data_IF_054714060103
#
_entry.id   IF_054714060103
#
_cell.length_a   1.000
_cell.length_b   1.000
_cell.length_c   1.000
_cell.angle_alpha   90.00
_cell.angle_beta   90.00
_cell.angle_gamma   90.00
#
_symmetry.space_group_name_H-M   'P 1'
#
loop_
_entity.id
_entity.type
_entity.pdbx_description
1 polymer ?
#
# COMPACT_ATOMS: atom_id res chain seq x y z
N UNK A 1 4.97 21.94 36.03
CA UNK A 1 3.36 21.90 36.23
C UNK A 1 3.03 20.85 34.96
N UNK A 2 2.18 19.72 35.52
CA UNK A 2 2.41 18.71 34.71
C UNK A 2 1.02 18.95 33.91
N UNK A 3 0.45 19.00 32.53
CA UNK A 3 -1.05 18.97 32.63
C UNK A 3 -1.51 17.50 32.17
N UNK A 4 -1.92 17.19 33.42
CA UNK A 4 -2.78 16.08 33.19
C UNK A 4 -3.81 16.45 32.21
N UNK A 5 -3.97 15.65 30.69
CA UNK A 5 -5.17 15.65 30.33
C UNK A 5 -6.11 14.38 29.96
N UNK A 6 -7.07 14.60 30.87
CA UNK A 6 -8.09 13.49 31.43
C UNK A 6 -8.74 13.49 29.95
N UNK A 7 -8.11 11.73 29.42
CA UNK A 7 -8.64 11.67 28.22
C UNK A 7 -10.27 11.08 28.67
N UNK A 8 -10.95 11.93 28.39
CA UNK A 8 -12.42 11.45 28.50
C UNK A 8 -12.88 10.62 27.24
N UNK A 9 -13.50 9.54 27.80
CA UNK A 9 -13.78 8.41 26.42
C UNK A 9 -15.55 9.03 26.66
N UNK A 10 -15.28 9.38 25.27
CA UNK A 10 -17.17 10.03 25.15
C UNK A 10 -17.70 9.18 24.40
N UNK A 11 -18.65 7.80 25.46
CA UNK A 11 -19.51 7.61 25.44
C UNK A 11 -20.73 8.18 24.65
N UNK A 12 -20.98 7.91 23.19
CA UNK A 12 -21.84 8.32 22.19
C UNK A 12 -23.02 6.91 21.69
N UNK A 13 -23.85 7.01 22.76
CA UNK A 13 -25.36 6.05 23.02
C UNK A 13 -24.87 4.76 22.96
N UNK A 14 -23.98 4.42 23.88
CA UNK A 14 -23.59 3.06 24.30
C UNK A 14 -23.09 2.10 23.76
N UNK A 15 -22.77 2.05 22.52
CA UNK A 15 -22.09 1.67 21.47
C UNK A 15 -20.50 1.40 22.10
N UNK A 16 -20.10 0.32 22.24
CA UNK A 16 -18.81 0.31 22.53
C UNK A 16 -17.79 0.81 21.16
N UNK A 17 -17.26 1.85 21.19
CA UNK A 17 -16.21 2.55 20.94
C UNK A 17 -14.94 1.75 21.12
N UNK A 18 -13.79 1.61 20.14
CA UNK A 18 -12.49 1.52 20.24
C UNK A 18 -11.74 2.61 20.23
N UNK A 19 -10.95 3.19 20.72
CA UNK A 19 -9.99 3.64 20.74
C UNK A 19 -8.38 3.32 20.26
N UNK A 20 -8.00 3.63 18.83
CA UNK A 20 -6.32 3.55 18.75
C UNK A 20 -5.45 4.36 18.75
N UNK A 21 -4.54 4.17 19.45
CA UNK A 21 -3.63 5.44 19.78
C UNK A 21 -2.48 5.02 19.14
N UNK A 22 -1.96 6.05 18.52
CA UNK A 22 -0.96 5.94 17.45
C UNK A 22 0.17 6.98 17.39
N UNK A 23 1.61 6.94 17.37
CA UNK A 23 2.72 7.56 17.50
C UNK A 23 3.36 7.92 18.85
N UNK A 24 4.29 8.21 19.04
CA UNK A 24 5.46 8.05 20.10
C UNK A 24 4.42 9.49 20.91
N UNK A 25 4.76 9.11 22.25
CA UNK A 25 3.59 9.62 23.61
C UNK A 25 2.30 9.20 23.10
N UNK A 26 1.86 9.18 22.23
CA UNK A 26 -0.07 8.98 21.66
C UNK A 26 -0.26 9.57 20.98
N UNK A 27 0.67 10.11 20.70
CA UNK A 27 0.32 12.03 19.83
C UNK A 27 -1.09 12.13 18.79
N UNK A 28 -1.28 10.90 18.54
CA UNK A 28 -2.93 10.62 17.41
C UNK A 28 -3.71 9.73 18.34
N UNK A 29 -5.01 10.05 18.21
CA UNK A 29 -5.76 8.97 18.40
C UNK A 29 -7.18 8.82 17.05
N UNK A 30 -7.14 7.85 16.70
CA UNK A 30 -7.93 7.37 15.78
C UNK A 30 -9.73 6.47 16.76
N UNK A 31 -10.97 6.88 16.74
CA UNK A 31 -11.80 6.49 16.54
C UNK A 31 -12.08 5.27 15.90
N UNK A 32 -12.47 4.26 16.21
CA UNK A 32 -12.89 2.75 15.75
C UNK A 32 -14.40 2.48 16.01
N UNK A 33 -14.99 3.30 14.54
CA UNK A 33 -16.40 2.48 14.03
C UNK A 33 -16.35 1.53 14.11
N UNK A 34 -17.72 0.30 13.85
CA UNK A 34 -18.38 -0.99 14.15
C UNK A 34 -17.30 -1.17 12.40
N UNK A 35 -17.56 -0.57 11.28
CA UNK A 35 -17.15 -0.88 10.23
C UNK A 35 -15.74 -0.77 9.87
N UNK A 36 -15.03 -0.09 10.62
CA UNK A 36 -13.90 -0.69 10.50
C UNK A 36 -13.14 -1.12 11.50
N UNK A 37 -14.14 -1.97 12.82
CA UNK A 37 -13.34 -2.84 13.63
C UNK A 37 -13.70 -3.81 12.71
N UNK A 38 -14.63 -4.28 11.83
CA UNK A 38 -14.69 -5.39 11.00
C UNK A 38 -13.69 -5.37 9.92
N UNK A 39 -13.20 -4.15 9.60
CA UNK A 39 -12.36 -4.61 8.73
C UNK A 39 -11.16 -4.68 9.18
N UNK A 40 -10.62 -4.16 10.04
CA UNK A 40 -9.44 -4.47 11.24
C UNK A 40 -9.30 -6.03 11.58
N UNK A 41 -10.27 -6.32 12.09
CA UNK A 41 -10.66 -7.79 12.19
C UNK A 41 -9.97 -8.89 11.75
N UNK A 42 -10.85 -8.77 10.14
CA UNK A 42 -10.83 -9.31 8.87
C UNK A 42 -9.38 -9.12 8.53
N UNK A 43 -8.65 -8.28 8.11
CA UNK A 43 -7.33 -7.98 7.60
C UNK A 43 -6.05 -8.61 8.91
N UNK A 44 -6.51 -7.89 9.58
CA UNK A 44 -4.84 -8.58 11.16
C UNK A 44 -5.45 -9.16 11.96
N UNK A 45 -4.63 -10.29 11.94
CA UNK A 45 -4.58 -11.31 13.00
C UNK A 45 -4.45 -10.34 14.19
N UNK A 46 -3.47 -10.00 14.48
CA UNK A 46 -3.06 -8.53 15.97
C UNK A 46 -4.35 -7.80 15.93
N UNK A 47 -5.05 -7.23 15.45
CA UNK A 47 -6.09 -6.80 15.83
C UNK A 47 -7.24 -7.54 16.25
N UNK A 48 -7.86 -8.40 15.41
CA UNK A 48 -8.27 -9.91 15.85
C UNK A 48 -8.22 -10.30 17.12
N UNK A 49 -6.83 -10.54 17.36
CA UNK A 49 -6.56 -10.66 19.19
C UNK A 49 -6.66 -9.41 19.91
N UNK A 50 -5.99 -8.21 19.60
CA UNK A 50 -6.47 -6.82 20.52
C UNK A 50 -7.19 -7.08 21.10
N UNK A 51 -8.76 -6.95 19.89
CA UNK A 51 -10.21 -6.32 20.38
C UNK A 51 -10.64 -7.35 20.80
N UNK A 52 -9.99 -9.11 21.00
CA UNK A 52 -10.40 -9.70 21.77
C UNK A 52 -10.61 -9.78 23.16
N UNK A 53 -9.09 -9.14 23.56
CA UNK A 53 -8.79 -8.80 24.99
C UNK A 53 -10.18 -7.80 25.66
N UNK A 54 -11.30 -7.22 25.12
CA UNK A 54 -12.19 -6.42 25.13
C UNK A 54 -11.22 -5.23 26.41
N UNK A 55 -10.12 -4.66 25.71
CA UNK A 55 -9.63 -3.50 26.03
C UNK A 55 -9.62 -2.50 24.87
N UNK A 56 -10.90 -1.59 25.35
CA UNK A 56 -11.40 -0.50 24.56
C UNK A 56 -10.13 0.37 23.81
N UNK A 57 -9.14 0.35 24.50
CA UNK A 57 -7.58 0.84 24.10
C UNK A 57 -6.99 -0.04 23.64
N UNK A 58 -6.41 0.59 22.48
CA UNK A 58 -5.28 0.03 21.62
C UNK A 58 -3.90 1.17 21.40
N UNK A 59 -2.66 0.62 21.62
CA UNK A 59 -1.45 2.02 21.90
C UNK A 59 -0.19 0.92 20.69
N UNK A 60 -0.59 1.93 19.95
CA UNK A 60 1.12 1.70 18.49
C UNK A 60 1.94 2.80 18.70
N UNK A 61 2.79 2.50 19.93
CA UNK A 61 3.36 3.83 20.13
C UNK A 61 4.87 3.95 18.91
N UNK A 62 4.71 2.87 18.33
CA UNK A 62 6.45 2.94 17.73
C UNK A 62 6.12 3.13 15.94
N UNK A 63 4.76 3.27 15.78
CA UNK A 63 4.43 3.58 14.02
C UNK A 63 4.26 5.54 13.90
N UNK A 64 4.05 5.54 12.63
CA UNK A 64 3.58 7.13 12.43
C UNK A 64 1.96 6.98 12.16
N UNK A 65 1.75 8.25 13.15
CA UNK A 65 0.36 8.17 12.49
C UNK A 65 -0.21 8.61 11.02
N UNK A 66 0.42 8.79 10.46
CA UNK A 66 0.56 8.79 8.81
C UNK A 66 0.70 7.70 7.87
N UNK A 67 1.31 7.22 8.84
CA UNK A 67 1.23 5.30 8.21
C UNK A 67 0.54 4.77 8.44
N UNK A 68 -0.63 5.04 9.67
CA UNK A 68 -1.49 4.32 10.05
C UNK A 68 -3.49 4.75 9.74
N UNK A 69 -2.97 6.32 9.22
CA UNK A 69 -4.49 6.57 8.32
C UNK A 69 -3.68 6.63 6.69
N UNK A 70 -2.78 6.15 6.56
CA UNK A 70 -2.91 5.06 5.21
C UNK A 70 -3.03 4.00 4.93
N UNK A 71 -2.77 2.98 6.17
CA UNK A 71 -3.63 1.75 6.44
C UNK A 71 -5.06 1.89 6.25
N UNK A 72 -5.52 2.97 7.23
CA UNK A 72 -6.67 2.24 7.42
C UNK A 72 -7.55 3.05 6.02
N UNK A 73 -6.98 3.95 5.35
CA UNK A 73 -7.27 4.24 3.68
C UNK A 73 -7.70 2.95 3.11
N UNK A 74 -6.44 2.38 3.40
CA UNK A 74 -6.25 1.08 2.23
C UNK A 74 -7.38 0.22 2.92
N UNK A 75 -7.87 0.16 4.41
CA UNK A 75 -8.62 -0.55 4.19
C UNK A 75 -10.06 -0.63 3.66
N UNK A 76 -10.38 0.45 3.88
CA UNK A 76 -12.06 0.83 3.07
C UNK A 76 -11.88 0.64 1.28
N UNK A 77 -10.83 1.38 1.04
CA UNK A 77 -10.72 1.76 -0.43
C UNK A 77 -10.13 0.13 -1.09
N UNK A 78 -9.14 -0.85 -0.63
CA UNK A 78 -8.97 -1.56 -1.15
C UNK A 78 -7.50 -0.92 -2.02
N UNK A 79 -7.22 0.29 -2.36
CA UNK A 79 -6.50 1.21 -2.89
C UNK A 79 -5.31 1.26 -2.10
N UNK A 80 -4.02 1.03 -2.79
CA UNK A 80 -3.22 1.51 -2.33
C UNK A 80 -2.91 3.03 -3.14
N UNK A 81 -3.36 4.12 -2.32
CA UNK A 81 -3.60 5.96 -2.48
C UNK A 81 -1.95 6.55 -2.87
N UNK A 82 -1.19 6.18 -3.71
CA UNK A 82 -0.53 6.87 -3.91
C UNK A 82 -0.88 8.69 -4.27
N UNK A 83 -1.75 9.06 -4.49
CA UNK A 83 -2.28 10.30 -5.15
C UNK A 83 -3.59 10.66 -4.41
N UNK A 84 -4.04 10.61 -3.15
CA UNK A 84 -4.79 11.24 -2.21
C UNK A 84 -3.64 11.91 -1.29
N UNK A 85 -2.21 11.64 -1.57
CA UNK A 85 -1.12 12.47 -1.18
C UNK A 85 -0.81 13.50 -1.92
N UNK A 86 -1.49 13.52 -3.06
CA UNK A 86 -0.94 14.74 -4.08
C UNK A 86 -1.03 16.10 -3.04
N UNK A 87 -1.61 16.57 -2.43
CA UNK A 87 -1.62 17.69 -1.69
C UNK A 87 -0.45 17.64 -0.65
N UNK A 88 -0.26 16.27 -0.07
CA UNK A 88 0.58 16.39 0.88
C UNK A 88 2.63 15.72 0.86
N UNK A 89 2.23 15.03 -0.77
CA UNK A 89 3.84 14.77 -1.15
C UNK A 89 4.37 16.29 -1.77
N UNK A 90 3.58 17.52 -2.29
CA UNK A 90 3.88 18.41 -2.05
C UNK A 90 4.61 19.56 -0.63
N UNK A 91 4.15 19.00 0.05
CA UNK A 91 4.57 19.87 1.11
C UNK A 91 5.21 18.90 2.23
N UNK A 92 5.58 17.54 2.23
CA UNK A 92 6.80 17.47 3.48
C UNK A 92 7.60 16.37 3.38
N UNK A 93 7.45 15.18 2.25
CA UNK A 93 8.72 14.08 2.08
C UNK A 93 9.02 14.03 0.50
N UNK A 94 10.72 14.35 0.36
CA UNK A 94 11.47 13.92 -0.56
C UNK A 94 11.65 12.47 -0.93
N UNK A 95 11.24 11.65 0.33
CA UNK A 95 11.37 10.59 -0.28
C UNK A 95 10.43 9.48 -0.30
N UNK A 96 9.12 9.08 -1.43
CA UNK A 96 8.25 8.32 -1.62
C UNK A 96 8.55 6.48 -1.68
N UNK A 97 9.60 6.33 -1.01
CA UNK A 97 10.51 4.60 -1.40
C UNK A 97 10.48 4.59 0.74
N UNK A 98 11.15 5.57 1.28
CA UNK A 98 10.36 5.54 2.68
C UNK A 98 9.04 5.25 2.68
N UNK A 99 8.31 5.98 2.67
CA UNK A 99 6.92 5.97 2.79
C UNK A 99 5.98 4.15 2.15
N UNK A 100 6.54 3.76 1.30
CA UNK A 100 5.94 2.57 0.66
C UNK A 100 6.67 1.68 1.78
N UNK A 101 8.11 1.78 2.59
CA UNK A 101 8.99 0.54 3.05
C UNK A 101 8.12 0.74 4.56
N UNK A 102 7.89 2.41 4.79
CA UNK A 102 7.39 2.12 6.31
C UNK A 102 6.24 1.70 6.33
N UNK A 103 4.60 1.74 5.26
CA UNK A 103 3.89 0.95 5.21
C UNK A 103 3.54 -0.33 5.28
N UNK A 104 4.66 -1.11 4.29
CA UNK A 104 5.14 -2.41 5.02
C UNK A 104 5.96 -2.62 5.85
N UNK A 105 6.12 -2.61 6.86
CA UNK A 105 7.07 -2.64 8.24
C UNK A 105 5.30 -2.26 8.93
N UNK A 106 4.80 -1.58 8.66
CA UNK A 106 3.15 -1.51 9.50
C UNK A 106 2.44 -2.65 9.37
N UNK A 107 2.52 -3.06 7.93
CA UNK A 107 1.60 -4.32 7.50
C UNK A 107 2.14 -5.73 8.14
N UNK A 108 3.32 -5.73 8.19
CA UNK A 108 4.63 -6.98 9.11
C UNK A 108 3.89 -6.90 10.34
N UNK A 109 4.12 -5.84 11.04
CA UNK A 109 4.10 -5.80 12.43
C UNK A 109 2.18 -5.93 12.63
N UNK A 110 1.17 -5.56 11.89
CA UNK A 110 -0.23 -5.90 11.76
C UNK A 110 -0.64 -7.15 11.24
N UNK A 111 0.58 -7.84 10.79
CA UNK A 111 0.17 -9.19 10.67
C UNK A 111 -0.91 -9.06 9.41
N UNK A 112 -0.78 -8.16 8.66
CA UNK A 112 -1.60 -8.14 7.16
C UNK A 112 -0.76 -8.08 6.10
N UNK A 113 -0.58 -9.77 5.75
CA UNK A 113 0.26 -9.91 4.58
C UNK A 113 -0.30 -9.36 3.00
N UNK A 114 -2.21 -9.41 3.68
CA UNK A 114 -2.35 -8.93 2.44
C UNK A 114 -2.16 -7.43 1.79
N UNK A 115 -1.74 -6.51 2.88
CA UNK A 115 -1.38 -4.87 2.58
C UNK A 115 0.05 -5.51 2.73
N UNK A 116 0.97 -5.52 3.22
CA UNK A 116 2.28 -6.35 2.90
C UNK A 116 2.49 -6.62 0.89
N UNK A 117 1.44 -7.42 0.66
CA UNK A 117 1.91 -7.89 -0.87
C UNK A 117 1.24 -6.70 -1.69
N UNK A 118 0.68 -5.73 -1.55
CA UNK A 118 0.46 -4.65 -2.14
C UNK A 118 1.81 -3.51 -1.93
N UNK A 119 1.94 -3.75 -0.85
CA UNK A 119 2.97 -2.14 -0.94
C UNK A 119 4.55 -2.99 -1.39
N UNK A 120 4.35 -4.13 -1.96
CA UNK A 120 5.71 -4.84 -2.38
C UNK A 120 5.07 -4.74 -4.07
N UNK A 121 4.20 -4.28 -4.29
CA UNK A 121 3.75 -4.30 -5.84
C UNK A 121 4.24 -3.17 -5.92
N UNK A 122 3.80 -2.08 -5.21
CA UNK A 122 3.88 -0.90 -5.66
C UNK A 122 5.58 -0.32 -5.33
N UNK A 123 6.15 -1.28 -4.17
CA UNK A 123 7.69 -1.18 -4.86
C UNK A 123 8.25 -1.92 -6.02
N UNK A 124 7.69 -2.89 -6.39
CA UNK A 124 8.40 -3.39 -7.45
C UNK A 124 7.69 -2.54 -8.75
N UNK A 125 6.91 -2.18 -8.66
CA UNK A 125 6.64 -0.82 -9.93
C UNK A 125 7.19 0.01 -10.01
N UNK A 126 7.32 0.91 -8.31
CA UNK A 126 8.22 2.07 -8.36
C UNK A 126 9.88 1.83 -8.90
N UNK A 127 10.18 0.42 -8.24
CA UNK A 127 11.56 0.17 -8.67
C UNK A 127 12.03 -0.12 -10.08
N UNK A 128 10.72 -0.62 -10.68
CA UNK A 128 10.85 -0.45 -12.44
C UNK A 128 11.20 0.73 -13.44
N UNK A 129 10.17 1.97 -12.80
CA UNK A 129 10.59 2.87 -13.36
C UNK A 129 11.51 4.29 -12.62
N UNK A 130 12.16 3.58 -11.87
CA UNK A 130 13.04 4.46 -10.78
C UNK A 130 13.90 5.17 -11.84
N UNK A 131 14.61 6.42 -11.79
CA UNK A 131 15.69 6.94 -12.24
C UNK A 131 16.91 6.42 -11.08
N UNK A 132 18.10 6.60 -11.92
CA UNK A 132 19.25 6.07 -11.56
C UNK A 132 20.06 7.38 -9.90
N UNK A 133 19.03 7.83 -10.00
CA UNK A 133 19.32 9.08 -8.44
C UNK A 133 18.42 8.50 -7.26
N UNK A 134 18.05 7.76 -7.97
CA UNK A 134 17.05 6.88 -6.34
C UNK A 134 17.52 5.77 -5.18
N UNK A 135 19.06 5.33 -5.62
CA UNK A 135 20.13 4.46 -5.16
C UNK A 135 20.30 5.08 -3.80
N UNK A 136 20.26 6.34 -3.22
CA UNK A 136 20.52 7.03 -2.35
C UNK A 136 19.31 6.86 -0.90
N UNK A 137 18.06 6.85 -1.90
CA UNK A 137 17.07 6.22 -1.22
C UNK A 137 16.64 5.61 -0.88
N UNK A 138 16.61 4.17 -2.25
CA UNK A 138 16.26 2.90 -1.60
C UNK A 138 17.48 2.53 -0.31
N UNK A 139 18.93 2.97 -0.24
CA UNK A 139 19.80 2.78 0.79
C UNK A 139 19.34 3.16 1.75
N UNK A 140 18.51 4.10 2.15
CA UNK A 140 18.25 4.96 3.22
C UNK A 140 16.85 3.96 4.05
N UNK A 141 15.91 3.05 2.83
CA UNK A 141 14.84 2.18 2.88
C UNK A 141 15.50 0.88 3.63
N UNK A 142 16.91 0.49 3.08
CA UNK A 142 17.05 -0.74 3.80
C UNK A 142 17.58 -0.98 4.89
N UNK A 143 18.09 0.04 5.22
CA UNK A 143 18.29 -0.18 6.97
C UNK A 143 16.85 -0.15 7.78
N UNK A 144 15.95 0.74 7.04
CA UNK A 144 14.94 1.04 8.31
C UNK A 144 14.09 -0.16 8.13
N UNK A 145 14.12 -1.12 6.64
CA UNK A 145 13.47 -2.02 6.62
C UNK A 145 14.09 -3.28 7.29
N UNK A 146 15.69 -3.28 7.30
CA UNK A 146 16.44 -4.60 7.61
C UNK A 146 16.70 -4.36 9.71
N UNK A 147 16.33 -3.79 10.22
CA UNK A 147 16.47 -3.24 11.50
C UNK A 147 15.08 -3.47 11.95
N UNK A 148 13.66 -3.38 11.20
CA UNK A 148 12.14 -3.04 11.59
C UNK A 148 11.22 -4.59 11.64
N UNK A 149 11.94 -5.40 10.62
CA UNK A 149 11.30 -6.77 10.47
C UNK A 149 11.84 -7.98 10.30
N UNK A 150 11.72 -9.23 9.83
CA UNK A 150 12.36 -10.31 10.36
C UNK A 150 13.36 -10.46 9.24
N UNK A 151 13.91 -11.42 9.94
CA UNK A 151 15.56 -11.63 8.77
C UNK A 151 14.84 -12.62 7.35
N UNK A 152 13.69 -13.45 7.79
CA UNK A 152 13.29 -13.97 6.35
C UNK A 152 11.84 -13.27 5.74
N UNK A 153 12.01 -11.65 6.03
CA UNK A 153 10.95 -10.76 5.33
C UNK A 153 10.89 -10.75 3.94
N UNK A 154 10.29 -10.96 3.27
CA UNK A 154 10.71 -11.09 1.39
C UNK A 154 10.62 -9.48 0.95
N UNK A 155 10.47 -8.89 1.62
CA UNK A 155 10.70 -7.28 1.05
C UNK A 155 12.37 -7.31 1.17
N UNK A 156 13.51 -7.75 1.79
CA UNK A 156 14.31 -7.86 2.42
C UNK A 156 15.52 -7.97 0.96
N UNK A 157 14.48 -9.32 0.43
CA UNK A 157 14.80 -9.58 -1.31
C UNK A 157 14.96 -9.10 -2.33
N UNK A 158 13.59 -8.22 -2.14
CA UNK A 158 13.03 -7.03 -3.12
C UNK A 158 13.97 -6.52 -3.33
N UNK A 159 14.63 -5.79 -2.20
CA UNK A 159 15.50 -4.61 -1.63
C UNK A 159 16.76 -4.51 -2.38
N UNK A 160 17.44 -5.73 -1.59
CA UNK A 160 18.44 -6.73 -2.20
C UNK A 160 18.81 -6.52 -3.86
N UNK A 161 17.50 -6.91 -4.33
CA UNK A 161 17.48 -6.70 -6.08
C UNK A 161 17.18 -5.53 -6.94
N UNK A 162 16.85 -4.76 -6.13
CA UNK A 162 16.47 -3.67 -6.55
C UNK A 162 17.80 -2.72 -6.54
N UNK A 163 18.34 -2.85 -5.07
CA UNK A 163 20.19 -1.95 -4.85
C UNK A 163 21.16 -2.64 -5.97
N UNK A 164 21.13 -4.38 -6.21
CA UNK A 164 21.65 -4.88 -6.87
C UNK A 164 21.87 -4.54 -8.44
N UNK A 165 20.56 -4.44 -9.15
CA UNK A 165 20.17 -3.95 -10.37
C UNK A 165 20.06 -2.58 -10.64
N UNK A 166 20.46 -1.77 -9.49
CA UNK A 166 21.08 -0.82 -9.77
C UNK A 166 22.55 -0.06 -9.63
N UNK A 167 23.47 -0.70 -8.80
CA UNK A 167 24.78 -0.68 -8.88
C UNK A 167 24.88 -1.04 -9.64
N UNK A 168 24.78 -2.20 -10.40
CA UNK A 168 25.19 -2.76 -11.76
C UNK A 168 24.98 -2.04 -13.00
N UNK A 169 23.89 -0.94 -12.99
CA UNK A 169 23.29 -0.12 -14.32
C UNK A 169 24.01 0.97 -14.23
N UNK A 170 24.71 1.53 -13.00
CA UNK A 170 24.61 3.07 -12.89
C UNK A 170 26.05 3.30 -12.28
N UNK A 171 27.08 2.45 -12.26
CA UNK A 171 28.20 2.44 -11.17
C UNK A 171 28.41 3.78 -10.07
N UNK A 172 27.76 2.98 -8.83
CA UNK A 172 27.56 4.11 -7.95
C UNK A 172 28.75 5.28 -7.02
N UNK A 173 28.48 6.04 -7.11
CA UNK A 173 29.56 7.01 -6.20
C UNK A 173 30.65 6.62 -5.29
N UNK A 174 31.28 6.78 -4.52
CA UNK A 174 32.28 6.30 -3.00
C UNK A 174 31.07 6.46 -2.05
N UNK A 175 30.45 7.69 -2.04
CA UNK A 175 29.64 7.74 -1.14
C UNK A 175 29.18 6.51 -0.60
N UNK A 176 28.01 6.36 -2.01
CA UNK A 176 27.23 5.03 -2.23
C UNK A 176 27.64 3.50 -2.12
N UNK A 177 28.64 3.95 -2.42
CA UNK A 177 29.73 2.38 -1.98
C UNK A 177 30.05 2.23 -0.41
N UNK A 178 30.55 3.38 0.81
CA UNK A 178 30.72 3.49 1.83
C UNK A 178 29.20 3.39 2.21
N UNK A 179 28.17 3.68 2.11
CA UNK A 179 26.79 3.38 2.52
C UNK A 179 26.45 1.93 2.90
N UNK A 180 27.07 1.42 1.44
CA UNK A 180 26.45 -0.09 0.86
C UNK A 180 26.95 -1.00 2.09
N UNK A 181 28.50 -0.09 2.11
CA UNK A 181 29.02 -1.22 2.94
C UNK A 181 28.87 -1.76 4.33
N UNK A 182 28.46 -0.21 4.95
CA UNK A 182 27.58 -0.05 6.45
C UNK A 182 26.15 -0.35 6.61
N UNK A 183 25.47 -0.82 5.44
CA UNK A 183 23.98 -1.35 5.49
C UNK A 183 23.95 -2.93 6.30
N UNK A 184 23.32 -3.31 6.88
CA UNK A 184 23.23 -4.71 7.65
C UNK A 184 22.40 -5.67 6.12
N UNK A 185 22.33 -5.58 5.36
CA UNK A 185 22.15 -6.15 4.25
C UNK A 185 23.60 -7.16 3.46
N UNK A 186 24.77 -6.47 3.97
CA UNK A 186 25.83 -6.96 3.13
C UNK A 186 26.11 -8.57 3.26
N UNK A 187 25.88 -9.33 4.25
CA UNK A 187 25.96 -10.53 4.65
C UNK A 187 24.69 -11.71 3.42
N UNK A 188 24.16 -10.37 3.00
CA UNK A 188 22.51 -11.52 2.45
C UNK A 188 22.64 -10.85 0.91
N UNK A 189 23.61 -9.56 1.05
CA UNK A 189 23.66 -8.98 -0.57
C UNK A 189 24.80 -9.59 -1.13
N UNK A 190 26.00 -10.00 -0.39
CA UNK A 190 26.94 -10.90 -1.11
C UNK A 190 26.90 -12.58 -0.95
N UNK A 191 26.04 -12.95 -0.17
CA UNK A 191 25.72 -14.17 -0.55
C UNK A 191 24.57 -14.62 -1.50
N UNK A 192 23.82 -13.47 -1.86
CA UNK A 192 22.99 -13.22 -3.31
C UNK A 192 23.97 -13.00 -4.23
N UNK A 193 25.13 -12.63 -4.02
CA UNK A 193 26.08 -12.29 -5.44
C UNK A 193 27.19 -14.17 -5.11
N UNK A 194 27.29 -14.38 -4.79
CA UNK A 194 27.79 -15.97 -4.62
C UNK A 194 26.81 -17.02 -5.53
N UNK A 195 25.70 -17.07 -4.86
CA UNK A 195 24.61 -18.06 -5.34
C UNK A 195 23.76 -17.80 -6.71
N UNK A 196 23.90 -16.98 -7.26
CA UNK A 196 23.63 -16.22 -8.55
C UNK A 196 24.31 -16.34 -9.69
N UNK A 197 25.98 -16.26 -9.74
CA UNK A 197 27.10 -16.85 -10.52
C UNK A 197 26.19 -17.68 -11.69
N UNK A 198 26.38 -16.73 -12.92
CA UNK A 198 25.84 -17.10 -14.09
C UNK A 198 24.06 -16.53 -14.63
N UNK A 199 23.35 -16.45 -13.30
CA UNK A 199 22.20 -16.26 -13.59
C UNK A 199 21.98 -14.39 -14.17
N UNK A 200 21.14 -14.17 -14.76
CA UNK A 200 20.55 -12.35 -14.96
C UNK A 200 20.27 -12.41 -13.76
N UNK A 201 20.48 -11.47 -13.47
CA UNK A 201 20.06 -11.06 -11.65
C UNK A 201 19.14 -9.52 -12.47
N UNK A 202 18.13 -10.26 -13.19
CA UNK A 202 17.04 -8.86 -13.47
C UNK A 202 16.17 -8.84 -12.70
N UNK A 203 15.77 -8.61 -11.75
CA UNK A 203 14.51 -8.64 -10.42
C UNK A 203 13.34 -8.73 -11.57
N UNK A 204 12.69 -9.52 -11.22
CA UNK A 204 11.49 -10.04 -11.93
C UNK A 204 10.21 -8.62 -11.71
N UNK A 205 10.28 -7.41 -11.61
CA UNK A 205 9.31 -6.62 -11.57
C UNK A 205 8.14 -6.84 -12.17
N UNK A 206 8.01 -7.78 -13.45
CA UNK A 206 6.71 -8.09 -14.09
C UNK A 206 5.89 -9.01 -13.19
N UNK A 207 6.81 -9.76 -12.12
CA UNK A 207 6.02 -10.63 -11.46
C UNK A 207 6.64 -10.83 -9.91
N UNK A 208 6.31 -9.65 -9.16
CA UNK A 208 6.26 -9.87 -8.12
C UNK A 208 6.19 -10.50 -6.76
N UNK A 209 5.32 -11.78 -7.54
CA UNK A 209 4.83 -12.84 -6.44
C UNK A 209 5.77 -13.48 -5.76
N UNK A 210 7.57 -13.75 -6.42
CA UNK A 210 8.52 -14.55 -5.24
C UNK A 210 9.08 -13.51 -4.27
N UNK A 211 8.39 -11.69 -3.99
CA UNK A 211 8.61 -11.79 -2.64
C UNK A 211 6.97 -11.62 -1.94
N UNK A 212 5.79 -11.55 -2.53
CA UNK A 212 5.09 -11.38 -1.76
C UNK A 212 4.82 -12.92 -0.46
N UNK A 213 4.01 -12.87 0.58
CA UNK A 213 3.85 -13.92 1.64
C UNK A 213 2.81 -14.14 1.13
N UNK A 214 2.74 -15.56 1.22
CA UNK A 214 1.38 -16.74 0.93
C UNK A 214 1.55 -17.69 2.05
N UNK A 215 0.31 -18.22 2.57
CA UNK A 215 0.29 -19.16 3.29
C UNK A 215 0.50 -20.38 2.49
N UNK A 216 0.89 -21.93 3.24
CA UNK A 216 1.38 -23.04 2.14
C UNK A 216 0.41 -23.45 1.54
N UNK A 217 -0.22 -23.23 -0.21
CA UNK A 217 -0.76 -23.55 -1.20
C UNK A 217 -2.06 -22.52 -1.45
N UNK A 218 -1.85 -21.31 -0.90
CA UNK A 218 -2.88 -20.83 -1.14
C UNK A 218 -2.51 -19.74 -2.38
N UNK A 219 -2.72 -19.29 -3.26
CA UNK A 219 -2.61 -18.81 -5.09
C UNK A 219 -2.37 -17.31 -4.57
N UNK A 220 -1.34 -16.78 -5.03
CA UNK A 220 -0.80 -15.15 -4.74
C UNK A 220 -1.76 -14.21 -4.71
N UNK A 221 -2.21 -13.11 -4.12
CA UNK A 221 -3.15 -12.36 -4.10
C UNK A 221 -3.16 -11.41 -5.66
N UNK A 222 -2.27 -11.48 -6.61
CA UNK A 222 -2.51 -11.16 -7.85
C UNK A 222 -3.31 -11.79 -8.89
N UNK A 223 -2.99 -13.35 -8.41
CA UNK A 223 -4.04 -14.35 -9.17
C UNK A 223 -5.50 -14.24 -8.95
N UNK A 224 -5.65 -13.76 -7.60
CA UNK A 224 -6.89 -14.01 -6.81
C UNK A 224 -8.52 -12.54 -7.01
N UNK A 225 -7.36 -11.38 -7.69
CA UNK A 225 -8.09 -9.92 -7.92
C UNK A 225 -8.86 -10.75 -9.25
N UNK A 226 -10.48 -10.34 -8.60
CA UNK A 226 -11.56 -11.25 -10.21
C UNK A 226 -11.26 -10.30 -10.88
N UNK A 227 -11.03 -10.98 -12.25
CA UNK A 227 -10.33 -10.60 -13.61
C UNK A 227 -11.25 -9.15 -13.91
N UNK A 228 -12.73 -9.67 -13.36
CA UNK A 228 -13.52 -8.18 -13.68
C UNK A 228 -12.77 -6.68 -12.75
N UNK A 229 -12.19 -6.89 -11.76
CA UNK A 229 -11.46 -5.40 -11.50
C UNK A 229 -10.50 -4.93 -12.07
N UNK A 230 -9.49 -6.01 -12.66
CA UNK A 230 -9.27 -5.96 -13.38
C UNK A 230 -9.15 -5.07 -15.21
N UNK A 231 -10.00 -5.47 -15.36
CA UNK A 231 -10.61 -5.28 -16.43
C UNK A 231 -11.58 -4.19 -16.54
N UNK A 232 -11.94 -3.59 -15.32
CA UNK A 232 -12.64 -2.50 -14.61
C UNK A 232 -11.89 -1.67 -14.65
N UNK A 233 -10.64 -1.92 -14.15
CA UNK A 233 -9.12 -0.93 -13.76
C UNK A 233 -8.92 -0.97 -15.18
N UNK A 234 -8.35 -1.04 -16.28
CA UNK A 234 -7.90 -1.20 -17.17
C UNK A 234 -8.96 -0.22 -17.79
N UNK A 235 -10.44 -0.54 -18.49
CA UNK A 235 -11.68 0.13 -18.57
C UNK A 235 -11.43 1.77 -18.25
N UNK A 236 -11.06 2.08 -16.91
CA UNK A 236 -11.33 3.08 -16.79
C UNK A 236 -9.97 3.97 -16.89
N UNK A 237 -8.58 3.22 -16.97
CA UNK A 237 -7.55 4.09 -17.36
C UNK A 237 -7.29 4.24 -19.28
N UNK A 238 -8.09 3.93 -19.41
CA UNK A 238 -7.87 4.08 -21.01
C UNK A 238 -9.38 5.14 -21.32
N UNK A 239 -10.34 5.41 -20.49
CA UNK A 239 -11.36 6.44 -20.59
C UNK A 239 -10.82 7.17 -19.84
N UNK A 240 -9.67 7.48 -18.75
CA UNK A 240 -8.99 8.92 -18.70
C UNK A 240 -8.26 9.17 -19.40
N UNK A 241 -7.39 8.36 -20.01
CA UNK A 241 -6.63 8.58 -21.75
C UNK A 241 -6.82 9.08 -22.87
N UNK A 242 -8.38 8.68 -22.79
CA UNK A 242 -9.80 9.04 -23.95
C UNK A 242 -9.58 10.34 -23.79
N UNK A 243 -9.82 11.00 -22.48
CA UNK A 243 -10.43 12.14 -22.40
C UNK A 243 -9.61 12.79 -22.66
N UNK A 244 -8.68 12.94 -21.71
CA UNK A 244 -7.00 13.67 -21.72
C UNK A 244 -6.80 13.48 -23.12
N UNK A 245 -6.64 12.75 -24.25
CA UNK A 245 -6.62 12.84 -25.50
C UNK A 245 -7.54 13.83 -26.19
N UNK A 246 -9.06 13.80 -25.84
CA UNK A 246 -9.82 14.47 -27.08
C UNK A 246 -10.72 15.13 -25.66
N UNK A 247 -9.60 15.90 -25.37
CA UNK A 247 -10.68 17.23 -24.65
C UNK A 247 -11.46 18.04 -25.35
N UNK A 248 -11.36 18.21 -26.71
CA UNK A 248 -12.19 18.94 -27.11
C UNK A 248 -13.06 19.47 -27.71
N UNK A 249 -13.84 17.50 -27.44
CA UNK A 249 -15.11 17.41 -27.69
C UNK A 249 -15.81 16.88 -26.04
N UNK A 250 -15.94 16.83 -25.61
CA UNK A 250 -16.59 16.05 -24.26
C UNK A 250 -18.20 15.23 -24.76
N UNK A 251 -18.68 16.29 -25.38
CA UNK A 251 -20.18 15.61 -26.01
C UNK A 251 -20.33 14.75 -26.65
N UNK A 252 -19.30 14.29 -27.98
CA UNK A 252 -19.65 13.14 -28.42
C UNK A 252 -18.61 12.19 -28.09
N UNK A 253 -17.95 12.39 -27.29
CA UNK A 253 -16.89 10.92 -26.22
C UNK A 253 -18.26 10.48 -25.96
N UNK A 254 -18.86 11.23 -24.94
CA UNK A 254 -20.40 10.55 -23.97
C UNK A 254 -21.67 9.71 -24.98
N UNK A 255 -21.75 10.02 -26.22
CA UNK A 255 -22.73 9.05 -27.08
C UNK A 255 -21.76 7.89 -27.30
N UNK A 256 -20.48 8.01 -27.71
CA UNK A 256 -19.42 6.79 -28.31
C UNK A 256 -19.86 5.71 -26.89
N UNK A 257 -19.69 6.07 -25.75
CA UNK A 257 -19.77 5.46 -24.41
C UNK A 257 -20.76 5.01 -23.99
N UNK A 258 -21.91 5.44 -24.29
CA UNK A 258 -23.24 4.92 -23.82
C UNK A 258 -23.23 3.51 -23.57
N UNK A 259 -23.05 2.79 -24.47
CA UNK A 259 -23.45 1.04 -25.01
C UNK A 259 -22.08 0.70 -23.94
N UNK A 260 -21.53 0.37 -23.58
CA UNK A 260 -20.31 0.30 -22.39
C UNK A 260 -20.14 0.11 -21.31
N UNK A 261 -21.50 1.39 -21.05
CA UNK A 261 -21.64 2.27 -19.14
C UNK A 261 -23.10 0.94 -19.30
N UNK A 262 -23.90 1.49 -19.85
CA UNK A 262 -24.93 -0.21 -20.51
C UNK A 262 -24.59 -1.35 -20.36
N UNK A 263 -23.72 -2.16 -20.67
CA UNK A 263 -22.92 -3.22 -20.32
C UNK A 263 -22.37 -3.21 -19.39
N UNK A 264 -21.81 -2.52 -18.74
CA UNK A 264 -21.16 -2.90 -17.38
C UNK A 264 -22.11 -2.56 -16.39
N UNK A 265 -23.05 -1.81 -16.25
CA UNK A 265 -24.46 -1.81 -15.41
C UNK A 265 -24.97 -3.02 -14.97
N UNK A 266 -25.18 -3.46 -16.54
CA UNK A 266 -25.96 -4.49 -16.61
C UNK A 266 -25.15 -6.26 -16.11
N UNK A 267 -23.95 -5.66 -16.05
CA UNK A 267 -23.05 -7.01 -16.09
C UNK A 267 -22.80 -6.79 -13.87
N UNK A 268 -22.96 -5.97 -13.39
CA UNK A 268 -22.79 -4.92 -12.15
C UNK A 268 -24.25 -5.29 -11.39
N UNK A 269 -25.29 -5.61 -12.54
CA UNK A 269 -26.55 -5.87 -11.44
C UNK A 269 -26.81 -7.34 -11.85
N UNK A 270 -26.28 -8.04 -12.41
CA UNK A 270 -26.45 -9.58 -12.54
C UNK A 270 -25.44 -9.84 -11.34
N UNK A 271 -24.24 -9.21 -10.71
CA UNK A 271 -23.50 -9.69 -9.52
C UNK A 271 -24.13 -9.36 -8.18
N UNK A 272 -25.52 -9.28 -8.14
CA UNK A 272 -26.20 -8.38 -7.04
C UNK A 272 -25.38 -7.75 -6.16
N UNK A 273 -26.46 -7.40 -5.07
CA UNK A 273 -26.43 -6.06 -3.89
C UNK A 273 -24.64 -6.26 -3.49
N UNK A 274 -24.11 -6.48 -3.79
CA UNK A 274 -22.50 -6.37 -2.99
C UNK A 274 -21.92 -4.78 -3.64
N UNK A 275 -22.01 -4.28 -4.34
CA UNK A 275 -21.42 -3.35 -5.05
C UNK A 275 -22.05 -1.55 -4.60
N UNK A 276 -23.07 -1.39 -3.44
CA UNK A 276 -23.69 0.01 -3.72
C UNK A 276 -22.81 0.99 -3.85
N UNK A 277 -21.59 1.43 -3.46
CA UNK A 277 -20.24 2.54 -3.46
C UNK A 277 -20.40 2.80 -5.02
N UNK A 278 -20.03 1.49 -5.87
CA UNK A 278 -19.54 1.71 -7.18
C UNK A 278 -21.32 1.84 -8.33
N UNK A 279 -22.65 1.59 -7.54
CA UNK A 279 -23.69 2.15 -7.79
C UNK A 279 -23.96 3.44 -8.05
N UNK A 280 -23.61 3.75 -6.69
CA UNK A 280 -24.02 5.34 -6.26
C UNK A 280 -22.95 6.64 -7.01
N UNK A 281 -21.77 5.77 -7.59
CA UNK A 281 -21.01 6.86 -8.10
C UNK A 281 -21.37 6.51 -9.36
N UNK A 282 -21.69 5.59 -10.26
CA UNK A 282 -21.88 5.51 -11.64
C UNK A 282 -23.40 6.32 -11.84
N UNK A 283 -24.39 6.10 -10.87
CA UNK A 283 -25.78 6.87 -11.22
C UNK A 283 -25.64 8.37 -10.35
N UNK A 284 -24.59 8.58 -9.65
CA UNK A 284 -24.10 10.38 -9.84
C UNK A 284 -23.40 10.72 -11.01
N UNK A 285 -22.51 10.34 -11.78
CA UNK A 285 -21.90 10.25 -12.77
C UNK A 285 -23.09 10.68 -13.91
N UNK A 286 -24.05 10.15 -14.20
CA UNK A 286 -24.99 10.14 -15.21
C UNK A 286 -26.18 10.78 -14.71
N UNK A 287 -26.51 11.41 -13.79
CA UNK A 287 -27.55 12.46 -13.04
C UNK A 287 -26.71 13.80 -13.46
N UNK A 288 -25.32 14.08 -13.27
CA UNK A 288 -24.64 15.09 -13.76
C UNK A 288 -24.74 15.37 -14.75
N UNK A 289 -24.66 14.70 -16.50
CA UNK A 289 -24.46 14.90 -17.54
C UNK A 289 -25.86 14.28 -18.20
N UNK A 290 -26.66 14.15 -17.98
CA UNK A 290 -28.26 14.27 -17.91
C UNK A 290 -28.96 15.80 -17.36
#
# INVERSE_FOLDING_TARGET
MSKSNSKQTIAVNGEQLYTIYVGKAFSECFSVDKDLETLLRAASPFFAAKFHEQKRLIKLPTFDPQDFRSYKDWLHTRRASPHRQADFIESRCENEWGHICQAYVLGERLQDYSYCNVMVDVLAKKSSTASDQSVKDILACVENVFTRTARTSPIRNLLIDTVYSRIFSTLPDAECMTRLEALPMVPQFTAGLFMRKGKSIKPQWSDPCQYHRHDRGEPCFADTEPSIWKDMRAMFHDWCSFICTNAKGISDSYQAFRPCVSSTYTVLKKLGTKCTAAFSWCRALVKAHL
#
